data_IF_704279335106
#
_entry.id   IF_704279335106
#
_cell.length_a   1.000
_cell.length_b   1.000
_cell.length_c   1.000
_cell.angle_alpha   90.00
_cell.angle_beta   90.00
_cell.angle_gamma   90.00
#
_symmetry.space_group_name_H-M   'P 1'
#
loop_
_entity.id
_entity.type
_entity.pdbx_description
1 polymer ?
#
# COMPACT_ATOMS: atom_id res chain seq x y z
N UNK A 1 -11.13 -21.75 -3.05
CA UNK A 1 -9.55 -20.86 -3.53
C UNK A 1 -10.38 -21.39 -4.84
N UNK A 2 -10.26 -20.56 -6.18
CA UNK A 2 -10.55 -21.11 -7.26
C UNK A 2 -8.63 -21.12 -8.27
N UNK A 3 -8.29 -22.02 -9.06
CA UNK A 3 -7.28 -22.11 -10.17
C UNK A 3 -7.34 -21.29 -10.70
N UNK A 4 -6.36 -20.20 -11.28
CA UNK A 4 -6.25 -19.77 -12.39
C UNK A 4 -5.36 -19.74 -13.17
N UNK A 5 -4.53 -19.85 -14.69
CA UNK A 5 -3.79 -20.22 -15.22
C UNK A 5 -3.26 -18.63 -15.47
N UNK A 6 -1.64 -18.67 -15.47
CA UNK A 6 -1.32 -16.72 -15.73
C UNK A 6 -0.39 -17.42 -16.32
N UNK A 7 0.35 -16.40 -17.07
CA UNK A 7 1.96 -16.13 -17.41
C UNK A 7 2.70 -15.49 -16.57
N UNK A 8 3.73 -15.70 -16.65
CA UNK A 8 5.04 -14.98 -15.64
C UNK A 8 5.85 -15.33 -16.58
N UNK A 9 7.13 -13.80 -16.55
CA UNK A 9 8.54 -14.25 -17.06
C UNK A 9 8.97 -14.95 -16.39
N UNK A 10 10.06 -15.94 -17.13
CA UNK A 10 11.07 -16.90 -16.47
C UNK A 10 12.05 -16.83 -15.58
N UNK A 11 12.72 -15.35 -16.05
CA UNK A 11 13.83 -14.59 -14.65
C UNK A 11 12.88 -14.71 -13.23
N UNK A 12 11.28 -13.85 -13.88
CA UNK A 12 10.85 -13.68 -12.44
C UNK A 12 10.40 -14.75 -11.61
N UNK A 13 10.05 -16.01 -12.41
CA UNK A 13 9.03 -17.04 -11.74
C UNK A 13 10.45 -17.14 -10.76
N UNK A 14 11.93 -17.73 -11.65
CA UNK A 14 13.26 -17.97 -10.96
C UNK A 14 13.30 -17.33 -9.47
N UNK A 15 12.93 -15.83 -9.36
CA UNK A 15 13.65 -14.97 -8.18
C UNK A 15 12.45 -15.25 -7.04
N UNK A 16 11.05 -15.45 -7.79
CA UNK A 16 10.11 -16.30 -6.68
C UNK A 16 10.48 -17.44 -6.24
N UNK A 17 11.01 -18.74 -7.11
CA UNK A 17 11.36 -19.72 -6.35
C UNK A 17 12.37 -19.86 -5.46
N UNK A 18 13.29 -19.06 -5.98
CA UNK A 18 14.04 -18.61 -4.39
C UNK A 18 13.85 -18.17 -3.11
N UNK A 19 13.11 -17.17 -3.42
CA UNK A 19 12.64 -16.73 -2.77
C UNK A 19 11.46 -17.54 -1.51
N UNK A 20 10.50 -18.06 -2.19
CA UNK A 20 9.95 -18.82 -1.47
C UNK A 20 10.22 -20.48 -0.57
N UNK A 21 11.95 -20.90 -1.25
CA UNK A 21 12.81 -21.91 -0.59
C UNK A 21 13.10 -21.27 0.85
N UNK A 22 13.65 -19.64 0.88
CA UNK A 22 14.01 -18.97 1.82
C UNK A 22 13.23 -18.95 3.10
N UNK A 23 11.49 -18.77 2.50
CA UNK A 23 10.36 -18.44 3.44
C UNK A 23 9.49 -19.64 3.64
N UNK A 24 10.53 -20.41 2.98
CA UNK A 24 9.31 -22.07 3.59
C UNK A 24 8.11 -21.86 3.22
N UNK A 25 7.54 -21.19 2.09
CA UNK A 25 5.94 -21.32 1.61
C UNK A 25 5.90 -21.31 0.06
N UNK A 26 4.43 -21.40 -0.28
CA UNK A 26 4.96 -22.16 -1.34
C UNK A 26 4.39 -20.92 -2.49
N UNK A 27 4.70 -21.41 -3.60
CA UNK A 27 3.87 -20.56 -4.97
C UNK A 27 2.84 -19.70 -4.83
N UNK A 28 1.99 -20.37 -4.67
CA UNK A 28 0.12 -20.17 -4.43
C UNK A 28 0.54 -19.46 -3.15
N UNK A 29 1.12 -19.19 -2.41
CA UNK A 29 0.62 -18.56 -1.14
C UNK A 29 1.70 -16.88 -1.21
N UNK A 30 2.75 -17.40 -1.75
CA UNK A 30 3.69 -15.72 -2.29
C UNK A 30 3.03 -15.07 -3.00
N UNK A 31 2.50 -15.58 -4.23
CA UNK A 31 1.77 -15.00 -5.22
C UNK A 31 0.55 -14.30 -4.46
N UNK A 32 -0.01 -14.89 -3.63
CA UNK A 32 -1.40 -14.50 -3.57
C UNK A 32 -1.02 -13.33 -2.27
N UNK A 33 -0.32 -13.72 -1.63
CA UNK A 33 -0.13 -11.96 -0.66
C UNK A 33 1.02 -11.14 -1.34
N UNK A 34 1.84 -11.25 -2.30
CA UNK A 34 1.84 -10.24 -3.08
C UNK A 34 1.22 -9.27 -3.99
N UNK A 35 -0.32 -9.92 -4.51
CA UNK A 35 -1.19 -9.65 -4.96
C UNK A 35 -2.06 -8.78 -4.21
N UNK A 36 -2.55 -9.40 -2.90
CA UNK A 36 -2.90 -8.47 -1.88
C UNK A 36 -2.14 -7.28 -1.60
N UNK A 37 -0.96 -7.08 -1.61
CA UNK A 37 -0.28 -6.14 -1.36
C UNK A 37 -0.04 -5.11 -2.63
N UNK A 38 -0.23 -6.09 -3.35
CA UNK A 38 -0.25 -4.47 -4.29
C UNK A 38 -1.46 -4.23 -4.69
N UNK A 39 -2.80 -4.78 -4.41
CA UNK A 39 -4.37 -4.15 -4.62
C UNK A 39 -4.30 -2.84 -3.04
N UNK A 40 -3.33 -3.27 -2.16
CA UNK A 40 -3.66 -2.55 -1.08
C UNK A 40 -2.91 -1.23 -1.23
N UNK A 41 -1.77 -1.30 -1.87
CA UNK A 41 -0.65 -0.18 -2.64
C UNK A 41 -1.41 0.68 -3.53
N UNK A 42 -2.29 -0.35 -4.41
CA UNK A 42 -3.01 0.58 -5.39
C UNK A 42 -4.08 1.71 -4.66
N UNK A 43 -5.33 0.56 -3.50
CA UNK A 43 -5.94 1.75 -2.90
C UNK A 43 -5.62 2.89 -2.39
N UNK A 44 -4.42 2.37 -1.92
CA UNK A 44 -3.84 3.59 -0.44
C UNK A 44 -3.50 4.60 -1.92
N UNK A 45 -2.71 4.63 -2.89
CA UNK A 45 -2.15 5.35 -3.67
C UNK A 45 -3.68 6.31 -4.38
N UNK A 46 -4.50 5.28 -4.44
CA UNK A 46 -5.94 6.42 -5.39
C UNK A 46 -6.25 7.39 -3.93
N UNK A 47 -6.31 7.20 -2.34
CA UNK A 47 -6.51 7.77 -1.50
C UNK A 47 -6.35 9.19 -0.86
N UNK A 48 -4.49 8.77 -1.80
CA UNK A 48 -3.38 9.68 -1.80
C UNK A 48 -4.05 10.58 -2.38
N UNK A 49 -3.99 10.35 -3.67
CA UNK A 49 -4.23 11.22 -4.69
C UNK A 49 -5.81 11.96 -4.81
N UNK A 50 -6.52 11.39 -3.74
CA UNK A 50 -8.30 11.83 -3.90
C UNK A 50 -7.79 13.02 -2.84
N UNK A 51 -6.59 12.72 -1.52
CA UNK A 51 -6.72 14.18 -1.14
C UNK A 51 -5.71 14.96 -1.51
N UNK A 52 -4.48 14.70 -2.54
CA UNK A 52 -4.27 15.87 -2.96
C UNK A 52 -5.06 17.12 -3.72
N UNK A 53 -5.58 16.19 -4.41
CA UNK A 53 -6.85 17.15 -5.56
C UNK A 53 -7.71 17.58 -4.22
N UNK A 54 -8.32 17.13 -3.58
CA UNK A 54 -9.01 18.14 -2.46
C UNK A 54 -8.05 19.30 -2.07
N UNK A 55 -7.26 18.99 -1.23
CA UNK A 55 -6.16 19.65 -0.47
C UNK A 55 -6.17 21.19 -1.53
N UNK A 56 -5.27 20.99 -2.75
CA UNK A 56 -5.21 21.71 -3.82
C UNK A 56 -6.71 22.46 -4.57
N UNK A 57 -7.77 21.86 -4.62
CA UNK A 57 -8.96 22.06 -4.97
C UNK A 57 -9.76 23.21 -3.75
N UNK A 58 -10.11 22.56 -2.37
CA UNK A 58 -10.27 23.75 -1.30
C UNK A 58 -9.02 23.78 -0.37
N UNK A 59 -8.03 24.31 -0.38
CA UNK A 59 -7.36 24.03 0.60
C UNK A 59 -7.69 25.07 1.93
N UNK A 60 -7.51 24.11 3.42
CA UNK A 60 -7.73 24.17 4.12
C UNK A 60 -7.37 25.12 5.05
N UNK A 61 -8.44 26.30 5.34
CA UNK A 61 -8.01 27.62 5.88
C UNK A 61 -7.32 27.18 6.70
N UNK A 62 -6.08 27.66 7.21
CA UNK A 62 -5.35 27.51 8.51
C UNK A 62 -5.85 27.81 9.82
N UNK A 63 -7.01 28.37 10.05
CA UNK A 63 -7.68 28.80 10.93
C UNK A 63 -8.41 28.26 11.67
N UNK A 64 -9.14 27.22 10.91
CA UNK A 64 -10.12 26.39 11.50
C UNK A 64 -10.08 24.66 11.60
N UNK A 65 -9.52 24.66 10.59
CA UNK A 65 -9.25 22.78 10.18
C UNK A 65 -8.30 22.00 10.86
N UNK A 66 -7.21 22.68 11.37
CA UNK A 66 -5.95 22.62 12.22
C UNK A 66 -5.92 22.86 13.83
N UNK A 67 -6.66 24.09 13.73
CA UNK A 67 -6.68 25.15 15.56
C UNK A 67 -6.95 23.95 16.33
N UNK A 68 -8.21 23.53 15.90
CA UNK A 68 -8.90 22.36 16.69
C UNK A 68 -8.24 21.66 17.43
N UNK A 69 -6.86 20.84 16.39
CA UNK A 69 -6.14 19.61 16.97
C UNK A 69 -4.86 20.29 17.42
N UNK A 70 -4.32 21.32 17.68
CA UNK A 70 -3.19 22.11 18.14
C UNK A 70 -3.03 21.67 20.03
N UNK A 71 -4.06 21.62 20.39
CA UNK A 71 -4.47 21.63 22.00
C UNK A 71 -4.37 20.00 22.42
N UNK A 72 -4.34 19.00 21.54
CA UNK A 72 -4.32 17.61 21.47
C UNK A 72 -2.94 16.68 21.19
N UNK A 73 -1.83 17.90 20.18
CA UNK A 73 -0.68 17.33 20.21
C UNK A 73 0.57 17.32 21.05
N UNK A 74 0.50 15.75 20.84
CA UNK A 74 1.58 15.27 21.39
C UNK A 74 2.47 14.21 21.15
N UNK A 75 3.33 14.94 19.91
CA UNK A 75 4.14 14.44 18.87
C UNK A 75 5.54 14.19 19.71
N UNK A 76 6.16 14.55 21.41
CA UNK A 76 7.01 14.28 21.42
C UNK A 76 8.17 15.47 21.37
N UNK A 77 8.75 16.00 22.53
CA UNK A 77 9.87 17.05 22.01
C UNK A 77 10.99 16.83 21.75
N UNK A 78 11.50 17.06 20.57
CA UNK A 78 12.56 16.73 19.85
C UNK A 78 13.90 17.02 21.03
#
# INVERSE_FOLDING_TARGET
MRTIQMTIDEPLLNEVDQTIQELHTTRSEFIREALKLALRRYHIAKLEQQHEEGYRATPADANDDVVEWEDVQHWGAE
#
